data_IF_645383014677
#
_entry.id   IF_645383014677
#
_cell.length_a   1.000
_cell.length_b   1.000
_cell.length_c   1.000
_cell.angle_alpha   90.00
_cell.angle_beta   90.00
_cell.angle_gamma   90.00
#
_symmetry.space_group_name_H-M   'P 1'
#
loop_
_entity.id
_entity.type
_entity.pdbx_description
1 polymer ?
#
# COMPACT_ATOMS: atom_id res chain seq x y z
N UNK A 1 2.37 34.20 -0.56
CA UNK A 1 2.80 32.73 -0.35
C UNK A 1 1.69 32.12 -0.85
N UNK A 2 0.58 31.20 -1.83
CA UNK A 2 -0.16 30.29 -1.68
C UNK A 2 0.32 29.05 -0.97
N UNK A 3 -0.18 28.55 0.19
CA UNK A 3 -0.11 27.34 0.95
C UNK A 3 -0.49 26.29 0.16
N UNK A 4 0.32 25.43 -0.58
CA UNK A 4 -0.01 24.56 -1.62
C UNK A 4 -0.49 23.25 -0.95
N UNK A 5 -0.60 23.14 0.45
CA UNK A 5 -1.22 22.46 1.59
C UNK A 5 -2.33 23.04 2.15
N UNK A 6 -3.60 22.66 2.39
CA UNK A 6 -4.28 22.76 3.28
C UNK A 6 -4.11 22.70 4.51
N UNK A 7 -4.11 23.96 5.39
CA UNK A 7 -3.85 23.82 6.70
C UNK A 7 -5.60 23.96 7.56
N UNK A 8 -5.43 23.27 9.01
CA UNK A 8 -7.15 22.98 9.53
C UNK A 8 -6.57 24.55 10.47
N UNK A 9 -7.79 24.93 10.31
CA UNK A 9 -7.62 26.40 10.77
C UNK A 9 -7.50 26.06 13.08
N UNK A 10 -7.49 25.40 13.35
CA UNK A 10 -7.84 25.12 15.02
C UNK A 10 -7.06 23.69 14.78
N UNK A 11 -6.37 23.66 16.03
CA UNK A 11 -5.63 22.56 16.61
C UNK A 11 -6.61 20.86 16.88
N UNK A 12 -7.77 21.57 17.46
CA UNK A 12 -8.58 20.53 17.97
C UNK A 12 -9.26 20.05 16.45
N UNK A 13 -9.50 20.12 15.55
CA UNK A 13 -9.86 20.09 14.26
C UNK A 13 -8.99 18.64 13.54
N UNK A 14 -7.91 19.03 13.70
CA UNK A 14 -6.39 18.51 13.62
C UNK A 14 -6.32 17.28 14.69
N UNK A 15 -6.69 17.42 15.52
CA UNK A 15 -6.96 15.82 16.32
C UNK A 15 -8.31 14.93 16.16
N UNK A 16 -9.10 15.88 15.72
CA UNK A 16 -10.33 14.82 15.16
C UNK A 16 -10.15 14.51 13.56
N UNK A 17 -9.46 14.84 12.80
CA UNK A 17 -8.88 14.36 11.85
C UNK A 17 -8.21 13.25 11.53
N UNK A 18 -7.07 13.36 12.78
CA UNK A 18 -5.74 12.47 13.20
C UNK A 18 -7.03 10.95 13.27
N UNK A 19 -7.85 11.08 14.55
CA UNK A 19 -8.65 9.97 14.75
C UNK A 19 -8.96 9.33 13.96
N UNK A 20 -9.86 10.19 13.16
CA UNK A 20 -10.61 9.46 11.83
C UNK A 20 -9.85 8.90 10.78
N UNK A 21 -8.38 9.50 10.64
CA UNK A 21 -7.46 8.80 9.87
C UNK A 21 -7.06 7.31 10.30
N UNK A 22 -6.83 7.22 11.52
CA UNK A 22 -6.52 6.22 11.91
C UNK A 22 -7.39 4.66 11.87
N UNK A 23 -8.99 5.65 12.14
CA UNK A 23 -9.81 4.78 11.97
C UNK A 23 -10.40 3.90 10.37
N UNK A 24 -9.87 4.93 9.46
CA UNK A 24 -9.80 4.39 7.77
C UNK A 24 -8.09 3.77 7.51
N UNK A 25 -7.13 3.92 8.31
CA UNK A 25 -5.82 3.46 8.29
C UNK A 25 -6.12 2.03 8.71
N UNK A 26 -7.30 1.46 9.48
CA UNK A 26 -7.28 0.22 9.61
C UNK A 26 -7.96 -0.92 8.47
N UNK A 27 -8.76 -0.39 7.85
CA UNK A 27 -9.63 -0.53 7.10
C UNK A 27 -8.71 -0.65 5.78
N UNK A 28 -8.16 0.23 5.57
CA UNK A 28 -7.00 0.31 4.20
C UNK A 28 -5.97 -0.73 4.34
N UNK A 29 -5.11 -1.25 5.99
CA UNK A 29 -4.35 -2.21 5.81
C UNK A 29 -4.78 -3.34 5.51
N UNK A 30 -6.12 -3.76 5.83
CA UNK A 30 -6.28 -5.19 5.44
C UNK A 30 -6.72 -5.16 4.48
N UNK A 31 -7.38 -4.00 3.39
CA UNK A 31 -7.61 -4.20 2.16
C UNK A 31 -6.54 -4.11 1.43
N UNK A 32 -5.55 -3.66 1.41
CA UNK A 32 -4.15 -3.55 0.48
C UNK A 32 -3.38 -4.59 0.84
N UNK A 33 -3.66 -5.32 2.19
CA UNK A 33 -2.69 -6.79 2.33
C UNK A 33 -3.56 -7.82 1.64
N UNK A 34 -5.05 -8.00 1.67
CA UNK A 34 -5.59 -9.11 1.11
C UNK A 34 -5.64 -8.77 -0.55
N UNK A 35 -5.76 -7.41 -0.82
CA UNK A 35 -5.57 -8.10 -2.27
C UNK A 35 -3.79 -7.61 -2.86
N UNK A 36 -3.27 -7.57 -2.16
CA UNK A 36 -1.28 -8.14 -2.15
C UNK A 36 -1.63 -9.59 -2.03
N UNK A 37 -1.90 -10.39 -1.13
CA UNK A 37 -2.21 -11.95 -1.20
C UNK A 37 -2.67 -12.00 -2.44
N UNK A 38 -3.64 -11.90 -2.80
CA UNK A 38 -4.92 -12.03 -4.07
C UNK A 38 -3.46 -12.33 -5.14
N UNK A 39 -3.10 -11.03 -5.32
CA UNK A 39 -1.93 -10.88 -6.45
C UNK A 39 -1.11 -11.53 -6.41
N UNK A 40 -0.28 -12.24 -5.36
CA UNK A 40 0.79 -12.96 -5.18
C UNK A 40 0.26 -14.24 -5.68
N UNK A 41 -1.12 -14.33 -5.11
CA UNK A 41 -1.15 -15.97 -5.58
C UNK A 41 -1.51 -16.28 -7.20
N UNK A 42 -2.08 -15.32 -7.69
CA UNK A 42 -2.38 -14.92 -9.00
C UNK A 42 -1.40 -15.64 -9.71
N UNK A 43 -0.28 -14.54 -9.46
CA UNK A 43 0.85 -13.64 -9.41
C UNK A 43 1.87 -15.67 -9.81
N UNK A 44 1.76 -16.37 -8.39
CA UNK A 44 2.20 -17.32 -8.68
C UNK A 44 1.38 -19.00 -8.76
N UNK A 45 0.19 -18.47 -9.42
CA UNK A 45 -0.31 -19.45 -9.77
C UNK A 45 -0.33 -19.42 -11.66
N UNK A 46 -0.12 -17.95 -12.16
CA UNK A 46 0.14 -18.13 -13.42
C UNK A 46 1.30 -18.20 -14.03
N UNK A 47 2.41 -18.10 -12.92
CA UNK A 47 3.83 -18.38 -13.58
C UNK A 47 3.64 -20.21 -13.38
N UNK A 48 3.11 -20.54 -12.08
CA UNK A 48 3.17 -22.35 -12.35
C UNK A 48 2.34 -23.07 -13.69
N UNK A 49 1.30 -22.36 -13.96
CA UNK A 49 0.67 -22.60 -15.29
C UNK A 49 1.22 -22.28 -16.31
N UNK A 50 1.92 -21.37 -16.97
CA UNK A 50 2.67 -21.19 -17.79
C UNK A 50 3.61 -21.24 -17.75
N UNK A 51 4.73 -22.30 -16.96
CA UNK A 51 5.96 -23.03 -16.98
C UNK A 51 5.06 -24.60 -17.51
N UNK A 52 3.66 -25.07 -16.64
CA UNK A 52 3.06 -26.26 -16.98
C UNK A 52 3.09 -25.99 -18.72
N UNK A 53 2.46 -25.20 -19.17
CA UNK A 53 1.88 -25.13 -20.35
C UNK A 53 3.09 -24.98 -21.42
N UNK A 54 4.02 -24.31 -21.16
CA UNK A 54 5.26 -24.14 -22.19
C UNK A 54 6.01 -25.37 -22.12
N UNK A 55 5.77 -26.42 -21.57
CA UNK A 55 6.15 -27.90 -21.86
C UNK A 55 7.85 -28.12 -20.66
N UNK A 56 8.37 -27.00 -19.75
CA UNK A 56 9.16 -27.35 -19.08
C UNK A 56 8.80 -28.59 -18.00
N UNK A 57 7.29 -29.33 -18.17
CA UNK A 57 6.81 -30.07 -16.87
C UNK A 57 6.73 -31.42 -17.84
N UNK A 58 6.59 -31.46 -19.20
CA UNK A 58 6.19 -32.72 -19.72
C UNK A 58 7.17 -33.37 -21.04
N UNK A 59 7.92 -32.63 -21.20
CA UNK A 59 8.99 -33.26 -22.01
C UNK A 59 10.49 -33.93 -22.43
N UNK A 60 10.96 -33.48 -20.67
CA UNK A 60 12.59 -34.05 -20.68
C UNK A 60 12.76 -34.99 -19.75
N UNK A 61 12.76 -35.93 -20.13
CA UNK A 61 13.29 -37.54 -18.97
C UNK A 61 14.20 -37.33 -18.25
N UNK A 62 15.03 -35.68 -18.00
CA UNK A 62 16.18 -35.75 -17.28
C UNK A 62 16.06 -34.29 -16.10
N UNK A 63 14.78 -34.14 -15.51
CA UNK A 63 14.64 -32.58 -15.50
C UNK A 63 14.74 -33.27 -13.51
N UNK A 64 15.98 -33.29 -13.09
CA UNK A 64 16.08 -33.79 -11.85
C UNK A 64 15.29 -32.84 -10.62
N UNK A 65 14.45 -33.83 -10.45
CA UNK A 65 13.81 -33.35 -9.23
C UNK A 65 13.62 -32.05 -8.46
N UNK A 66 14.93 -31.82 -8.50
CA UNK A 66 15.58 -30.71 -7.46
C UNK A 66 15.40 -29.40 -8.05
N UNK A 67 15.40 -29.31 -9.46
CA UNK A 67 15.38 -28.01 -10.75
C UNK A 67 13.83 -27.50 -10.14
N UNK A 68 12.86 -28.40 -10.12
CA UNK A 68 11.51 -28.01 -10.25
C UNK A 68 10.79 -27.47 -8.73
N UNK A 69 11.93 -28.15 -7.41
CA UNK A 69 11.84 -27.63 -6.25
C UNK A 69 12.45 -26.63 -5.79
N UNK A 70 13.27 -26.37 -6.83
CA UNK A 70 14.21 -25.05 -6.54
C UNK A 70 13.05 -23.53 -6.84
N UNK A 71 12.55 -23.86 -8.26
CA UNK A 71 11.57 -22.71 -9.00
C UNK A 71 10.35 -22.62 -8.08
N UNK A 72 9.85 -23.95 -7.38
CA UNK A 72 8.76 -23.25 -6.57
C UNK A 72 9.01 -22.66 -5.18
N UNK A 73 10.03 -23.25 -4.45
CA UNK A 73 10.35 -22.54 -3.44
C UNK A 73 10.07 -21.13 -3.77
N UNK A 74 11.28 -20.93 -4.88
CA UNK A 74 11.50 -18.99 -5.42
C UNK A 74 10.20 -18.45 -5.64
N UNK A 75 9.74 -19.16 -6.27
CA UNK A 75 8.00 -18.42 -6.29
C UNK A 75 6.96 -18.67 -5.47
N UNK A 76 7.02 -19.32 -4.68
CA UNK A 76 6.47 -19.35 -3.45
C UNK A 76 6.77 -18.37 -2.51
N UNK A 77 7.82 -17.97 -2.25
CA UNK A 77 8.65 -17.30 -1.14
C UNK A 77 8.09 -16.19 -1.03
N UNK A 78 7.45 -15.17 -1.84
CA UNK A 78 6.47 -14.48 -2.41
C UNK A 78 4.88 -14.42 -1.44
N UNK A 79 4.18 -15.53 -2.22
CA UNK A 79 3.40 -15.60 -1.45
C UNK A 79 3.80 -16.19 -0.08
N UNK A 80 4.28 -16.45 0.75
CA UNK A 80 4.19 -17.33 1.97
C UNK A 80 4.71 -15.68 2.85
N UNK A 81 5.32 -14.91 2.70
CA UNK A 81 5.27 -13.56 2.70
C UNK A 81 4.12 -13.05 3.00
N UNK A 82 3.69 -12.84 2.29
CA UNK A 82 2.07 -12.27 1.79
C UNK A 82 1.11 -12.77 2.49
N UNK A 83 1.33 -13.99 2.49
CA UNK A 83 0.09 -14.94 3.31
C UNK A 83 0.40 -14.86 5.25
N UNK A 84 2.08 -14.84 5.45
CA UNK A 84 2.20 -14.85 6.99
C UNK A 84 2.23 -13.03 7.32
N UNK A 85 2.57 -12.37 6.51
CA UNK A 85 1.69 -10.74 6.68
C UNK A 85 0.67 -10.57 6.91
N UNK A 86 -0.35 -11.37 6.19
CA UNK A 86 -2.08 -11.08 5.95
C UNK A 86 -1.93 -12.02 7.36
N UNK A 87 -1.69 -13.12 8.02
CA UNK A 87 -1.98 -13.48 9.24
C UNK A 87 -1.88 -12.83 10.50
N UNK A 88 -0.52 -12.34 10.17
CA UNK A 88 -0.27 -11.19 11.42
C UNK A 88 -0.75 -9.50 11.58
N UNK A 89 -1.17 -9.51 10.53
CA UNK A 89 -1.82 -8.05 10.08
C UNK A 89 -3.83 -8.61 10.61
N UNK A 90 -4.34 -9.82 10.41
CA UNK A 90 -5.44 -10.50 11.01
C UNK A 90 -5.51 -11.29 11.99
N UNK A 91 -4.74 -11.04 13.17
CA UNK A 91 -3.78 -11.63 14.55
C UNK A 91 -4.16 -10.86 15.53
N UNK A 92 -3.32 -9.44 14.79
CA UNK A 92 -3.17 -8.33 15.59
C UNK A 92 -3.84 -7.22 15.25
N UNK A 93 -5.26 -7.69 14.81
CA UNK A 93 -6.49 -7.21 14.96
C UNK A 93 -7.78 -7.60 15.41
N UNK A 94 -7.66 -8.67 15.60
CA UNK A 94 -8.67 -9.76 16.05
C UNK A 94 -9.07 -9.29 17.73
N UNK A 95 -10.01 -9.59 17.94
CA UNK A 95 -10.72 -8.82 19.34
C UNK A 95 -9.34 -9.46 20.44
N UNK A 96 -8.90 -10.65 20.17
CA UNK A 96 -7.68 -10.58 21.41
C UNK A 96 -6.92 -10.22 21.61
N UNK A 97 -6.25 -9.30 20.17
CA UNK A 97 -4.99 -8.47 20.60
C UNK A 97 -5.49 -7.00 19.73
N UNK A 98 -5.74 -6.16 20.08
CA UNK A 98 -6.09 -4.69 19.72
C UNK A 98 -5.11 -3.54 19.46
N UNK A 99 -4.31 -3.60 18.68
CA UNK A 99 -3.46 -2.88 18.87
C UNK A 99 -3.72 -1.20 18.82
N UNK A 100 -3.17 -0.57 19.36
CA UNK A 100 -3.83 0.82 20.13
C UNK A 100 -3.62 1.49 19.09
N UNK A 101 -4.71 2.66 18.01
CA UNK A 101 -4.13 3.63 17.19
C UNK A 101 -2.98 4.13 17.04
N UNK A 102 -2.28 4.71 17.95
CA UNK A 102 -0.61 5.21 18.59
C UNK A 102 0.45 3.92 17.67
N UNK A 103 -0.24 2.93 17.77
CA UNK A 103 1.05 1.69 16.68
C UNK A 103 0.85 1.46 15.59
N UNK A 104 -0.16 1.72 14.75
CA UNK A 104 -1.06 1.29 13.77
C UNK A 104 0.06 1.82 12.49
N UNK A 105 0.29 2.90 12.44
CA UNK A 105 1.28 3.75 11.51
C UNK A 105 2.36 2.75 11.76
N UNK A 106 2.92 2.08 12.56
CA UNK A 106 4.37 1.84 13.04
C UNK A 106 4.40 0.22 12.23
N UNK A 107 2.97 -0.32 12.53
CA UNK A 107 2.88 -1.45 11.65
C UNK A 107 2.73 -1.70 10.08
N UNK A 108 2.23 -0.65 9.94
CA UNK A 108 1.44 -0.36 8.22
C UNK A 108 3.45 -0.02 7.74
N UNK A 109 4.15 0.82 8.00
CA UNK A 109 5.53 0.74 7.92
C UNK A 109 6.67 -0.14 7.96
N UNK A 110 6.09 -1.35 9.02
CA UNK A 110 7.16 -2.57 9.23
C UNK A 110 6.65 -3.59 8.22
N UNK A 111 5.34 -3.53 7.85
CA UNK A 111 4.43 -4.27 6.55
C UNK A 111 4.95 -3.81 5.41
N UNK A 112 5.10 -2.87 4.98
CA UNK A 112 5.74 -1.91 3.44
C UNK A 112 7.04 -2.43 3.67
N UNK A 113 8.28 -2.34 4.77
CA UNK A 113 9.63 -2.58 4.79
C UNK A 113 9.65 -4.18 4.39
N UNK A 114 8.82 -4.96 4.95
CA UNK A 114 8.75 -6.43 4.59
C UNK A 114 8.66 -6.69 3.38
N UNK A 115 7.60 -6.07 2.61
CA UNK A 115 7.32 -6.18 1.50
C UNK A 115 8.34 -5.93 0.00
N UNK A 116 8.67 -4.84 0.62
CA UNK A 116 10.27 -4.06 -0.20
C UNK A 116 11.38 -5.01 -0.09
N UNK A 117 11.66 -5.47 1.04
CA UNK A 117 12.88 -6.71 1.03
C UNK A 117 12.40 -8.10 0.49
N UNK A 118 11.08 -8.47 1.01
CA UNK A 118 10.93 -9.45 0.30
C UNK A 118 11.07 -9.48 -1.58
N UNK A 119 10.43 -8.44 -2.04
CA UNK A 119 10.36 -7.78 -3.38
C UNK A 119 12.17 -8.21 -4.00
N UNK A 120 12.58 -7.16 -3.14
CA UNK A 120 14.29 -7.06 -3.68
C UNK A 120 14.84 -8.28 -3.65
N UNK A 121 14.72 -8.96 -2.35
CA UNK A 121 15.61 -10.22 -2.11
C UNK A 121 15.40 -11.08 -3.53
N UNK A 122 14.06 -11.78 -3.54
CA UNK A 122 13.61 -11.92 -4.60
C UNK A 122 13.55 -12.28 -5.94
N UNK A 123 14.46 -10.23 -6.30
CA UNK A 123 14.98 -10.22 -7.63
C UNK A 123 16.47 -10.22 -7.57
N UNK A 124 17.06 -10.19 -6.44
CA UNK A 124 18.44 -10.17 -6.18
C UNK A 124 18.58 -12.33 -6.27
N UNK A 125 17.92 -13.04 -5.80
CA UNK A 125 18.65 -14.40 -5.87
C UNK A 125 18.07 -14.58 -7.15
N UNK A 126 17.22 -14.24 -7.74
CA UNK A 126 16.58 -14.85 -9.86
C UNK A 126 17.62 -14.64 -10.09
N UNK A 127 18.33 -12.99 -10.15
CA UNK A 127 19.58 -12.51 -11.03
C UNK A 127 20.90 -13.08 -10.42
N UNK A 128 20.98 -13.44 -9.33
CA UNK A 128 21.95 -14.32 -9.02
C UNK A 128 22.30 -16.03 -9.36
N UNK A 129 21.35 -16.37 -9.61
CA UNK A 129 20.80 -18.01 -9.89
C UNK A 129 20.61 -18.09 -11.78
N UNK A 130 20.93 -17.30 -12.09
CA UNK A 130 20.85 -17.39 -13.69
C UNK A 130 19.80 -17.76 -14.32
N UNK A 131 18.38 -17.12 -13.73
CA UNK A 131 17.48 -17.58 -14.54
C UNK A 131 17.39 -16.79 -15.79
N UNK A 132 17.54 -17.04 -16.51
CA UNK A 132 17.26 -17.01 -18.34
C UNK A 132 15.55 -16.76 -18.16
N UNK A 133 14.99 -16.95 -17.19
CA UNK A 133 13.18 -16.59 -17.62
C UNK A 133 12.99 -14.94 -17.52
N UNK A 134 12.65 -14.83 -18.98
CA UNK A 134 12.45 -13.46 -18.76
C UNK A 134 11.44 -12.82 -18.09
N UNK A 135 10.50 -14.12 -18.31
CA UNK A 135 9.16 -13.71 -17.58
C UNK A 135 8.81 -13.53 -15.53
N UNK A 136 9.89 -13.82 -15.08
CA UNK A 136 10.51 -14.23 -13.77
C UNK A 136 10.68 -13.04 -13.38
N UNK A 137 11.74 -12.31 -14.17
CA UNK A 137 12.56 -10.94 -14.04
C UNK A 137 11.71 -9.84 -14.63
N UNK A 138 10.63 -9.68 -15.46
CA UNK A 138 9.70 -8.67 -15.54
C UNK A 138 8.78 -8.99 -14.36
N UNK A 139 8.31 -10.46 -13.29
CA UNK A 139 7.36 -10.32 -12.67
C UNK A 139 7.83 -9.88 -11.14
N UNK A 140 9.30 -10.21 -11.28
CA UNK A 140 9.98 -9.12 -9.91
C UNK A 140 9.90 -7.77 -10.03
N UNK A 141 10.35 -7.31 -11.23
CA UNK A 141 9.82 -5.68 -11.73
C UNK A 141 9.13 -5.32 -11.19
N UNK A 142 7.65 -5.97 -11.59
CA UNK A 142 6.44 -5.61 -11.28
C UNK A 142 5.81 -5.60 -10.18
N UNK A 143 6.25 -6.17 -9.19
CA UNK A 143 6.11 -6.87 -7.74
C UNK A 143 7.07 -5.69 -7.33
N UNK A 144 8.39 -5.05 -7.17
CA UNK A 144 8.46 -3.54 -6.89
C UNK A 144 7.49 -2.49 -6.85
N UNK A 145 7.65 -2.45 -8.28
CA UNK A 145 6.62 -1.22 -8.76
C UNK A 145 5.32 -1.21 -7.92
N UNK A 146 4.64 -2.47 -8.20
CA UNK A 146 3.41 -2.40 -6.98
C UNK A 146 3.66 -2.59 -5.79
N UNK A 147 4.53 -2.28 -5.02
CA UNK A 147 4.85 -1.95 -3.68
C UNK A 147 4.60 -0.82 -3.64
N UNK A 148 5.59 -0.08 -4.35
CA UNK A 148 5.01 1.74 -4.59
C UNK A 148 3.88 2.07 -4.61
N UNK A 149 3.13 1.13 -5.46
CA UNK A 149 1.41 1.95 -5.09
C UNK A 149 0.74 0.99 -4.08
N UNK A 150 1.35 0.22 -3.45
CA UNK A 150 0.93 -0.15 -2.06
C UNK A 150 0.72 0.77 -1.39
N UNK A 151 2.09 1.44 -1.49
CA UNK A 151 2.19 2.75 -0.20
C UNK A 151 1.50 3.78 -0.40
N UNK A 152 1.06 3.48 -1.72
CA UNK A 152 0.44 5.02 -2.12
C UNK A 152 -1.46 4.72 -1.50
N UNK A 153 -1.99 3.66 -1.88
CA UNK A 153 -3.08 2.86 -1.27
C UNK A 153 -2.98 3.21 0.12
N UNK A 154 -2.59 2.67 0.95
CA UNK A 154 -2.38 3.08 2.19
C UNK A 154 -2.34 4.30 2.85
N UNK A 155 -2.24 5.03 2.44
CA UNK A 155 -2.34 6.75 2.15
C UNK A 155 -1.79 7.14 3.21
N UNK A 156 -0.84 6.92 3.82
CA UNK A 156 0.05 7.10 4.94
C UNK A 156 0.56 8.24 4.95
N UNK A 157 0.37 8.98 6.07
CA UNK A 157 1.40 10.54 6.27
C UNK A 157 2.47 10.96 5.48
N UNK A 158 1.94 12.15 4.49
CA UNK A 158 3.53 12.20 3.60
C UNK A 158 4.83 11.97 4.37
N UNK A 159 5.10 12.58 5.68
CA UNK A 159 6.36 12.21 6.20
C UNK A 159 6.72 10.96 6.59
N UNK A 160 6.01 9.87 6.49
CA UNK A 160 5.93 8.64 6.88
C UNK A 160 6.12 8.05 5.48
N UNK A 161 5.50 8.40 4.57
CA UNK A 161 5.70 7.98 3.59
C UNK A 161 6.87 7.87 2.28
N UNK A 162 7.20 9.30 2.64
CA UNK A 162 8.42 10.11 2.16
C UNK A 162 9.80 8.72 3.03
N UNK A 163 9.38 9.20 4.30
CA UNK A 163 10.55 8.22 4.70
C UNK A 163 10.75 6.96 4.29
N UNK A 164 9.40 5.98 4.05
CA UNK A 164 9.69 4.86 3.31
C UNK A 164 9.78 4.79 2.10
N UNK A 165 9.31 5.50 1.53
CA UNK A 165 9.80 5.45 -0.11
C UNK A 165 11.31 6.12 -0.24
N UNK A 166 11.59 6.54 0.61
CA UNK A 166 13.11 7.30 0.75
C UNK A 166 13.74 5.67 1.08
N UNK A 167 13.93 5.03 1.92
CA UNK A 167 14.62 4.11 2.62
C UNK A 167 14.00 2.66 1.46
N UNK A 168 13.58 2.29 0.86
CA UNK A 168 13.26 1.58 -0.31
C UNK A 168 13.67 2.13 -1.55
N UNK A 169 14.22 3.29 -1.71
CA UNK A 169 15.06 3.77 -3.00
C UNK A 169 16.46 3.75 -2.49
N UNK A 170 17.08 3.68 -1.23
CA UNK A 170 18.39 3.70 -0.44
C UNK A 170 18.73 2.12 -0.47
N UNK A 171 17.72 1.16 -0.70
CA UNK A 171 17.88 -0.43 -0.41
C UNK A 171 17.97 -0.69 -1.89
N UNK A 172 18.03 -0.11 -2.91
CA UNK A 172 17.82 -0.40 -4.17
C UNK A 172 19.49 -0.15 -4.72
N UNK A 173 20.44 0.91 -4.03
CA UNK A 173 21.90 0.95 -4.54
C UNK A 173 22.05 -0.71 -3.89
N UNK A 174 22.54 -0.82 -2.48
CA UNK A 174 23.57 -2.02 -2.52
C UNK A 174 22.75 -3.36 -2.76
N UNK A 175 21.52 -3.32 -3.31
CA UNK A 175 21.02 -4.39 -3.97
C UNK A 175 22.01 -5.08 -5.38
N UNK A 176 21.94 -3.65 -5.67
CA UNK A 176 22.95 -3.88 -7.05
C UNK A 176 24.31 -4.32 -7.35
N UNK A 177 25.09 -4.19 -5.94
CA UNK A 177 26.56 -4.77 -5.31
C UNK A 177 26.46 -6.65 -5.39
N UNK A 178 25.22 -6.99 -4.92
CA UNK A 178 24.99 -8.40 -4.52
C UNK A 178 24.41 -9.19 -5.69
N UNK A 179 24.32 -8.41 -7.25
CA UNK A 179 24.05 -9.09 -8.44
C UNK A 179 25.46 -9.14 -9.33
N UNK A 180 25.90 -10.40 -10.31
CA UNK A 180 27.25 -10.26 -11.20
C UNK A 180 27.19 -9.37 -11.92
N UNK A 181 28.24 -8.98 -12.39
CA UNK A 181 28.96 -7.80 -13.12
C UNK A 181 28.68 -7.15 -14.35
N UNK A 182 27.92 -8.97 -14.82
CA UNK A 182 27.19 -9.12 -16.73
C UNK A 182 25.60 -8.95 -16.58
N UNK A 183 25.21 -8.65 -15.65
CA UNK A 183 23.69 -8.49 -14.57
C UNK A 183 23.23 -6.89 -14.07
N UNK A 184 24.30 -6.15 -14.34
CA UNK A 184 24.40 -5.00 -13.50
C UNK A 184 23.60 -4.09 -14.40
N UNK A 185 23.31 -4.44 -16.22
CA UNK A 185 22.40 -3.21 -16.56
C UNK A 185 21.37 -3.88 -16.51
N UNK A 186 20.85 -5.13 -16.25
CA UNK A 186 19.28 -5.64 -15.64
C UNK A 186 18.80 -5.37 -14.36
N UNK A 187 19.98 -4.56 -13.80
CA UNK A 187 19.67 -3.47 -12.35
C UNK A 187 19.24 -2.35 -12.91
N UNK A 188 19.52 -1.79 -13.46
CA UNK A 188 19.15 -0.64 -14.42
C UNK A 188 18.26 -0.02 -15.14
N UNK A 189 17.41 -1.46 -15.30
CA UNK A 189 16.37 -1.34 -16.24
C UNK A 189 15.09 -1.60 -15.24
N UNK A 190 15.38 -1.58 -13.65
CA UNK A 190 14.79 -1.67 -12.47
C UNK A 190 15.12 -0.49 -11.85
N UNK A 191 15.63 0.19 -12.23
CA UNK A 191 15.95 2.03 -11.13
C UNK A 191 15.10 2.91 -11.68
N UNK A 192 15.04 3.15 -12.97
CA UNK A 192 13.78 3.74 -13.65
C UNK A 192 12.42 3.44 -13.16
N UNK A 193 12.34 2.54 -13.82
CA UNK A 193 10.75 2.18 -13.09
C UNK A 193 10.43 2.20 -11.47
N UNK A 194 11.52 2.24 -10.78
CA UNK A 194 11.17 2.36 -9.62
C UNK A 194 11.08 3.65 -9.16
N UNK A 195 12.16 4.50 -10.12
CA UNK A 195 12.12 5.98 -9.26
C UNK A 195 11.00 6.64 -10.20
N UNK A 196 10.14 6.83 -11.11
CA UNK A 196 9.03 6.95 -11.49
C UNK A 196 7.93 6.26 -10.69
N UNK A 197 7.53 5.24 -10.65
CA UNK A 197 6.77 4.65 -9.40
C UNK A 197 6.93 5.78 -7.95
N UNK A 198 8.17 5.31 -7.12
CA UNK A 198 8.81 6.49 -6.60
C UNK A 198 7.68 8.28 -6.49
N UNK A 199 8.22 8.58 -7.62
CA UNK A 199 7.50 9.99 -7.96
C UNK A 199 6.28 9.60 -7.78
N UNK A 200 5.21 8.77 -8.81
CA UNK A 200 4.18 8.27 -8.79
C UNK A 200 3.53 8.91 -7.55
N UNK A 201 3.89 7.65 -6.77
CA UNK A 201 3.75 6.95 -5.40
C UNK A 201 3.40 8.50 -4.51
N UNK A 202 4.48 9.29 -4.93
CA UNK A 202 4.77 10.42 -3.63
C UNK A 202 3.73 11.59 -4.15
N UNK A 203 3.71 11.74 -5.50
CA UNK A 203 2.57 12.78 -6.11
C UNK A 203 1.24 12.42 -5.48
N UNK A 204 0.90 10.89 -5.25
CA UNK A 204 -0.69 10.56 -5.61
C UNK A 204 -0.99 10.79 -3.55
N UNK A 205 0.66 10.19 -2.83
CA UNK A 205 0.01 10.91 -0.88
C UNK A 205 -0.06 12.26 -1.44
N UNK A 206 0.14 13.13 -1.57
CA UNK A 206 0.37 14.78 -1.16
C UNK A 206 -1.08 15.32 -2.05
N UNK A 207 -1.55 14.39 -3.29
CA UNK A 207 -2.89 14.74 -3.53
C UNK A 207 -3.64 14.15 -2.75
N UNK A 208 -3.68 12.92 -2.47
CA UNK A 208 -4.58 12.40 -1.81
C UNK A 208 -4.60 13.40 -0.12
N UNK A 209 -3.70 13.54 0.30
CA UNK A 209 -3.39 14.28 1.31
C UNK A 209 -4.09 15.06 1.53
N UNK A 210 -3.73 16.49 0.65
CA UNK A 210 -4.38 17.35 0.12
C UNK A 210 -6.37 17.61 0.08
N UNK A 211 -6.63 16.63 -0.90
CA UNK A 211 -7.84 16.31 -1.73
C UNK A 211 -8.80 15.94 0.10
N UNK A 212 -8.04 15.35 1.05
CA UNK A 212 -8.69 14.50 2.18
C UNK A 212 -8.93 15.32 3.14
N UNK A 213 -7.97 15.92 3.29
CA UNK A 213 -8.84 17.19 4.33
C UNK A 213 -9.01 18.45 4.01
N UNK A 214 -8.92 18.78 2.69
CA UNK A 214 -10.21 19.53 2.19
C UNK A 214 -11.63 19.34 2.28
N UNK A 215 -12.03 17.60 2.19
CA UNK A 215 -12.93 17.04 2.18
C UNK A 215 -13.48 16.85 3.52
N UNK A 216 -12.57 16.74 4.73
CA UNK A 216 -12.58 16.77 5.85
C UNK A 216 -13.03 17.18 6.53
N UNK A 217 -12.46 18.90 6.49
CA UNK A 217 -13.12 20.39 6.30
C UNK A 217 -14.05 20.68 6.08
N UNK A 218 -14.48 20.81 4.83
CA UNK A 218 -15.93 21.06 4.02
C UNK A 218 -17.48 20.06 4.78
N UNK A 219 -17.04 18.95 5.33
CA UNK A 219 -17.93 18.21 6.03
C UNK A 219 -18.13 18.54 7.24
N UNK A 220 -17.53 19.21 7.79
CA UNK A 220 -17.27 19.71 9.24
C UNK A 220 -18.16 20.89 9.30
N UNK A 221 -17.99 21.73 8.21
CA UNK A 221 -18.64 23.18 8.10
C UNK A 221 -20.44 22.80 7.96
N UNK A 222 -20.38 22.02 6.55
CA UNK A 222 -21.68 21.74 6.15
C UNK A 222 -22.42 21.01 7.46
N UNK A 223 -22.04 20.06 8.38
CA UNK A 223 -22.49 19.93 9.79
C UNK A 223 -23.03 20.93 10.81
N UNK A 224 -21.77 21.63 10.70
CA UNK A 224 -21.98 23.26 12.28
C UNK A 224 -23.16 23.71 11.12
N UNK A 225 -23.40 23.97 10.14
CA UNK A 225 -24.41 24.74 9.07
C UNK A 225 -25.50 24.43 9.15
N UNK A 226 -25.40 22.88 8.75
CA UNK A 226 -26.91 22.40 8.92
C UNK A 226 -27.49 21.92 10.61
N UNK A 227 -26.67 21.76 11.25
CA UNK A 227 -27.22 22.18 12.92
C UNK A 227 -27.41 23.35 13.47
N UNK A 228 -26.97 24.67 13.23
CA UNK A 228 -27.36 25.72 13.51
C UNK A 228 -28.78 25.90 12.21
N UNK A 229 -28.23 25.53 11.13
CA UNK A 229 -30.03 26.17 10.61
C UNK A 229 -31.18 25.61 10.97
N UNK A 230 -31.10 24.07 11.46
CA UNK A 230 -31.97 23.67 12.07
C UNK A 230 -32.69 23.93 13.04
N UNK A 231 -31.47 24.96 14.37
CA UNK A 231 -31.65 25.29 15.78
C UNK A 231 -32.46 26.57 15.12
N UNK A 232 -32.81 27.58 14.21
CA UNK A 232 -33.14 28.52 14.07
C UNK A 232 -34.72 28.42 13.31
N UNK A 233 -34.80 27.39 12.81
CA UNK A 233 -36.10 27.10 12.42
C UNK A 233 -36.77 26.51 13.38
N UNK A 234 -36.53 25.95 14.88
CA UNK A 234 -37.44 25.63 15.43
C UNK A 234 -37.84 26.86 16.60
N UNK A 235 -37.10 28.07 16.48
CA UNK A 235 -37.38 28.84 17.33
C UNK A 235 -38.12 30.44 16.34
N UNK A 236 -38.80 29.92 15.36
CA UNK A 236 -39.37 30.92 14.28
C UNK A 236 -41.26 31.29 15.22
N UNK A 237 -41.31 32.09 16.02
CA UNK A 237 -42.73 32.60 16.62
C UNK A 237 -43.55 32.54 16.35
N UNK A 238 -44.62 31.63 16.42
CA UNK A 238 -46.12 31.32 16.40
C UNK A 238 -46.51 32.37 16.42
N UNK A 239 -47.06 33.04 15.20
CA UNK A 239 -48.26 34.40 14.99
C UNK A 239 -49.37 33.82 16.02
N UNK A 240 -49.76 34.34 16.67
CA UNK A 240 -50.75 34.16 17.49
C UNK A 240 -52.04 34.82 16.13
N UNK A 241 -53.12 33.83 15.82
CA UNK A 241 -53.87 34.06 15.50
C UNK A 241 -55.13 34.47 15.59
N UNK A 242 -55.91 35.79 15.32
CA UNK A 242 -56.73 36.85 15.76
C UNK A 242 -57.98 36.34 16.32
N UNK A 243 -58.21 35.71 17.43
CA UNK A 243 -59.49 35.20 18.09
C UNK A 243 -60.56 36.31 17.37
N UNK A 244 -61.99 35.99 16.26
CA UNK A 244 -63.17 35.95 16.00
C UNK A 244 -63.89 36.97 17.27
N UNK A 245 -64.10 37.99 16.96
CA UNK A 245 -64.79 39.28 18.02
C UNK A 245 -66.06 39.27 16.90
N UNK A 246 -67.23 38.86 17.99
CA UNK A 246 -68.86 38.92 18.27
C UNK A 246 -69.35 38.44 16.70
#
# INVERSE_FOLDING_TARGET
MQTMFYEFPSRDDEARFRASYHQKLRKRIKAVLAVNTITAAISFSGLTLLRFATGNGFGQPGLTSGKFTRWTILDGSDLIVNLSLLLGVLTVSSRCWQVSNKKLEAVCVMYLLLMFAAAMSTSVIQRRFNVDDRALLQLSNHRLVFSFFSVATLRLRPRVHICVVGLALVGLLPASWAVPADRKPDMLGLLLPAMLAALGSTTLCFMFESAYRRYFWLKHCTRITTTLGGKKAATAPRQPSPSPEA
#
